data_IF_097086470907
#
_entry.id   IF_097086470907
#
_cell.length_a   1.000
_cell.length_b   1.000
_cell.length_c   1.000
_cell.angle_alpha   90.00
_cell.angle_beta   90.00
_cell.angle_gamma   90.00
#
_symmetry.space_group_name_H-M   'P 1'
#
loop_
_entity.id
_entity.type
_entity.pdbx_description
1 polymer ?
#
# COMPACT_ATOMS: atom_id res chain seq x y z
N UNK A 1 12.94 -30.38 -11.11
CA UNK A 1 12.46 -29.63 -10.37
C UNK A 1 10.85 -29.63 -9.83
N UNK A 2 10.55 -29.77 -8.67
CA UNK A 2 9.23 -29.94 -7.96
C UNK A 2 8.45 -28.50 -7.93
N UNK A 3 7.40 -28.37 -8.67
CA UNK A 3 6.74 -27.17 -8.30
C UNK A 3 6.83 -26.02 -6.78
N UNK A 4 6.70 -27.32 -6.25
CA UNK A 4 6.67 -26.47 -4.44
C UNK A 4 7.87 -26.32 -4.54
N UNK A 5 9.21 -26.54 -4.86
CA UNK A 5 10.61 -26.10 -4.63
C UNK A 5 10.42 -24.74 -5.27
N UNK A 6 10.26 -23.89 -6.48
CA UNK A 6 10.54 -23.38 -7.00
C UNK A 6 9.34 -22.02 -6.09
N UNK A 7 8.04 -22.23 -5.93
CA UNK A 7 7.75 -21.52 -4.78
C UNK A 7 8.01 -20.87 -3.82
N UNK A 8 8.96 -21.90 -2.97
CA UNK A 8 9.20 -21.87 -1.97
C UNK A 8 10.53 -20.61 -2.16
N UNK A 9 11.49 -21.17 -2.83
CA UNK A 9 12.26 -20.67 -3.65
C UNK A 9 11.91 -19.23 -3.75
N UNK A 10 10.68 -18.71 -4.51
CA UNK A 10 10.30 -17.47 -4.87
C UNK A 10 10.34 -16.62 -3.33
N UNK A 11 9.50 -17.18 -2.44
CA UNK A 11 8.92 -16.84 -1.53
C UNK A 11 10.04 -16.51 -0.59
N UNK A 12 11.08 -17.16 -0.39
CA UNK A 12 12.12 -17.07 0.48
C UNK A 12 12.85 -15.74 -0.24
N UNK A 13 12.95 -15.37 -1.39
CA UNK A 13 13.60 -14.94 -1.73
C UNK A 13 13.27 -13.51 -1.90
N UNK A 14 11.71 -13.41 -2.12
CA UNK A 14 10.70 -11.84 -1.75
C UNK A 14 10.69 -11.51 -0.45
N UNK A 15 10.85 -12.47 0.53
CA UNK A 15 11.17 -12.07 2.23
C UNK A 15 12.57 -11.48 2.08
N UNK A 16 13.55 -12.04 1.67
CA UNK A 16 14.84 -11.55 1.79
C UNK A 16 14.92 -10.07 0.99
N UNK A 17 14.36 -9.86 0.07
CA UNK A 17 14.42 -9.01 -0.43
C UNK A 17 13.60 -7.84 0.33
N UNK A 18 12.38 -8.08 0.90
CA UNK A 18 11.24 -6.89 1.26
C UNK A 18 12.30 -6.77 2.79
N UNK A 19 12.74 -7.66 3.80
CA UNK A 19 12.89 -7.85 4.72
C UNK A 19 14.63 -6.97 4.62
N UNK A 20 15.63 -6.83 3.87
CA UNK A 20 17.04 -6.44 3.43
C UNK A 20 16.88 -4.84 2.79
N UNK A 21 16.38 -5.34 1.16
CA UNK A 21 16.01 -3.98 0.63
C UNK A 21 14.85 -2.82 1.42
N UNK A 22 13.65 -3.31 1.46
CA UNK A 22 12.36 -2.24 1.87
C UNK A 22 13.44 -2.38 3.41
N UNK A 23 13.85 -2.71 4.14
CA UNK A 23 13.85 -1.85 5.68
C UNK A 23 15.24 -1.07 5.36
N UNK A 24 16.03 -1.18 4.69
CA UNK A 24 17.05 -0.53 4.23
C UNK A 24 16.32 0.80 3.77
N UNK A 25 16.03 0.92 3.15
CA UNK A 25 14.83 2.09 1.91
C UNK A 25 14.51 2.53 3.14
N UNK A 26 13.43 1.98 3.56
CA UNK A 26 12.91 2.42 5.39
C UNK A 26 13.53 3.43 6.41
N UNK A 27 14.53 2.66 6.75
CA UNK A 27 15.39 3.64 7.22
C UNK A 27 16.27 4.51 6.83
N UNK A 28 16.22 4.77 5.14
CA UNK A 28 16.69 5.87 4.97
C UNK A 28 15.69 6.89 4.83
N UNK A 29 14.41 6.56 4.72
CA UNK A 29 13.67 7.47 4.60
C UNK A 29 12.92 8.30 5.74
N UNK A 30 13.30 6.94 6.87
CA UNK A 30 12.53 7.77 8.75
C UNK A 30 14.31 8.73 8.68
N UNK A 31 15.29 8.41 8.33
CA UNK A 31 16.14 9.48 8.38
C UNK A 31 15.91 10.76 8.04
N UNK A 32 15.46 10.83 7.08
CA UNK A 32 14.97 12.19 6.17
C UNK A 32 13.61 13.12 6.69
N UNK A 33 13.23 12.10 7.61
CA UNK A 33 12.15 12.61 8.69
C UNK A 33 10.31 12.30 7.86
N UNK A 34 10.65 11.26 7.00
CA UNK A 34 9.19 11.13 5.90
C UNK A 34 8.42 9.58 6.60
N UNK A 35 8.21 9.33 6.73
CA UNK A 35 7.15 8.17 7.05
C UNK A 35 7.41 6.66 6.02
N UNK A 36 8.00 5.52 7.12
CA UNK A 36 8.55 4.55 6.77
C UNK A 36 8.13 3.73 6.04
N UNK A 37 6.81 3.80 5.68
CA UNK A 37 6.39 2.86 4.39
C UNK A 37 6.46 3.60 3.25
N UNK A 38 6.74 5.08 2.80
CA UNK A 38 7.17 5.09 1.53
C UNK A 38 8.85 4.47 0.77
N UNK A 39 9.65 4.08 1.87
CA UNK A 39 10.53 3.62 1.97
C UNK A 39 10.51 2.23 1.21
N UNK A 40 9.32 1.39 1.67
CA UNK A 40 8.94 0.52 1.13
C UNK A 40 8.57 0.18 -0.06
N UNK A 41 7.45 1.26 -0.70
CA UNK A 41 7.56 1.75 -1.65
C UNK A 41 8.52 1.73 -2.62
N UNK A 42 9.23 2.63 -2.35
CA UNK A 42 10.31 2.68 -3.36
C UNK A 42 11.07 1.94 -3.34
N UNK A 43 11.58 1.12 -2.89
CA UNK A 43 12.23 -0.28 -2.63
C UNK A 43 11.27 -1.20 -3.70
N UNK A 44 9.86 -1.17 -3.61
CA UNK A 44 9.13 -1.62 -4.40
C UNK A 44 9.10 -1.62 -5.97
N UNK A 45 9.16 -0.42 -5.88
CA UNK A 45 9.71 0.44 -7.46
C UNK A 45 10.92 -0.08 -8.23
N UNK A 46 11.59 -0.29 -6.95
CA UNK A 46 13.11 -0.15 -7.61
C UNK A 46 13.23 -2.01 -7.70
N UNK A 47 13.18 -2.75 -7.27
CA UNK A 47 13.20 -3.91 -7.14
C UNK A 47 11.72 -5.12 -8.09
N UNK A 48 10.72 -4.32 -8.33
CA UNK A 48 9.43 -4.50 -9.02
C UNK A 48 9.77 -4.40 -11.03
N UNK A 49 9.12 -4.90 -11.43
CA UNK A 49 9.08 -4.98 -12.81
C UNK A 49 9.14 -3.61 -13.74
N UNK A 50 9.05 -2.56 -12.86
CA UNK A 50 9.46 -0.93 -13.44
C UNK A 50 10.66 -0.54 -13.56
N UNK A 51 11.85 -1.42 -12.97
CA UNK A 51 12.97 -1.21 -12.87
C UNK A 51 13.68 -2.22 -12.73
N UNK A 52 14.14 -3.07 -11.64
CA UNK A 52 15.45 -3.97 -12.02
C UNK A 52 14.57 -5.48 -12.58
N UNK A 53 13.52 -5.66 -12.09
CA UNK A 53 12.42 -6.77 -12.70
C UNK A 53 13.13 -8.16 -11.54
N UNK A 54 13.66 -7.84 -10.30
CA UNK A 54 14.35 -8.92 -9.60
C UNK A 54 12.85 -9.71 -8.70
N UNK A 55 12.21 -9.12 -8.09
CA UNK A 55 11.05 -9.13 -7.66
C UNK A 55 10.08 -10.18 -7.88
N UNK A 56 10.10 -11.56 -7.79
CA UNK A 56 9.11 -12.52 -8.10
C UNK A 56 7.49 -12.42 -7.93
N UNK A 57 6.87 -12.20 -8.93
CA UNK A 57 5.30 -12.13 -8.75
C UNK A 57 4.73 -13.46 -9.52
N UNK A 58 3.97 -13.88 -8.25
CA UNK A 58 3.61 -15.23 -8.80
C UNK A 58 1.90 -15.05 -7.74
N UNK A 59 1.10 -15.99 -8.18
CA UNK A 59 -0.38 -15.76 -7.13
C UNK A 59 0.26 -16.21 -5.93
N UNK A 60 0.59 -16.67 -5.30
CA UNK A 60 1.40 -17.67 -4.42
C UNK A 60 1.64 -16.30 -2.95
N UNK A 61 2.38 -15.47 -4.09
CA UNK A 61 3.24 -14.25 -3.42
C UNK A 61 1.97 -13.39 -3.26
N UNK A 62 1.34 -12.79 -4.03
CA UNK A 62 0.05 -12.22 -4.49
C UNK A 62 -0.77 -12.39 -3.35
N UNK A 63 -1.16 -13.56 -3.02
CA UNK A 63 -2.02 -14.24 -1.71
C UNK A 63 -1.17 -13.99 -0.45
N UNK A 64 0.10 -14.26 -0.61
CA UNK A 64 0.81 -13.80 1.22
C UNK A 64 0.98 -12.70 1.23
N UNK A 65 0.85 -11.50 -0.04
CA UNK A 65 0.33 -10.39 0.69
C UNK A 65 -0.66 -9.69 1.15
N UNK A 66 -1.73 -10.34 0.35
CA UNK A 66 -2.86 -10.09 0.71
C UNK A 66 -3.41 -10.32 1.71
N UNK A 67 -2.94 -11.61 3.19
CA UNK A 67 -3.02 -11.98 4.07
C UNK A 67 -2.13 -11.25 5.11
N UNK A 68 -1.08 -10.28 4.71
CA UNK A 68 -0.17 -9.31 5.45
C UNK A 68 -0.92 -8.12 5.41
N UNK A 69 -1.89 -7.71 4.21
CA UNK A 69 -2.48 -6.53 4.18
C UNK A 69 -3.75 -6.95 5.29
N UNK A 70 -4.30 -7.62 5.16
CA UNK A 70 -5.39 -8.40 6.64
C UNK A 70 -4.97 -8.62 7.42
N UNK A 71 -3.83 -8.92 8.30
CA UNK A 71 -3.44 -9.01 9.44
C UNK A 71 -3.04 -7.68 9.58
N UNK A 72 -2.21 -6.57 8.55
CA UNK A 72 -2.00 -5.05 9.21
C UNK A 72 -3.06 -4.60 10.03
N UNK A 73 -4.39 -4.43 9.48
CA UNK A 73 -5.61 -4.10 9.03
C UNK A 73 -6.68 -4.18 10.29
N UNK A 74 -6.40 -5.94 10.38
CA UNK A 74 -7.05 -6.11 11.77
C UNK A 74 -6.18 -5.69 13.12
N UNK A 75 -5.03 -5.80 12.74
CA UNK A 75 -3.74 -5.06 14.05
C UNK A 75 -4.68 -4.00 14.24
N UNK A 76 -4.38 -3.17 13.22
CA UNK A 76 -4.87 -1.71 13.69
C UNK A 76 -6.16 -1.53 13.98
N UNK A 77 -7.04 -2.20 13.76
CA UNK A 77 -8.39 -2.50 14.40
C UNK A 77 -8.50 -2.85 15.98
N UNK A 78 -7.12 -4.12 16.03
CA UNK A 78 -7.27 -4.61 17.52
C UNK A 78 -6.62 -3.39 18.36
N UNK A 79 -6.04 -2.78 18.09
CA UNK A 79 -4.86 -1.20 18.72
C UNK A 79 -6.17 -0.29 19.18
N UNK A 80 -7.31 -0.38 18.26
CA UNK A 80 -8.37 0.78 18.63
C UNK A 80 -9.06 0.95 19.24
N UNK A 81 -8.89 1.33 20.56
CA UNK A 81 -9.67 1.57 21.45
C UNK A 81 -11.17 1.81 21.33
N UNK A 82 -12.03 0.56 21.25
CA UNK A 82 -13.37 0.86 21.01
C UNK A 82 -14.17 2.13 21.63
N UNK A 83 -14.20 2.43 22.86
CA UNK A 83 -15.02 3.30 23.83
C UNK A 83 -14.32 4.42 23.76
N UNK A 84 -12.96 4.45 23.74
CA UNK A 84 -12.97 6.74 22.74
C UNK A 84 -13.31 6.41 21.65
N UNK A 85 -13.30 5.43 20.62
CA UNK A 85 -13.74 5.62 19.23
C UNK A 85 -14.95 5.99 19.01
N UNK A 86 -16.23 5.31 19.74
CA UNK A 86 -17.48 5.56 19.77
C UNK A 86 -17.74 6.78 20.35
N UNK A 87 -16.72 7.35 21.49
CA UNK A 87 -17.28 8.35 21.62
C UNK A 87 -16.89 9.93 20.81
N UNK A 88 -16.15 9.43 19.70
CA UNK A 88 -15.90 10.50 18.65
C UNK A 88 -16.19 10.41 17.25
N UNK A 89 -16.87 9.14 17.08
CA UNK A 89 -17.30 8.44 16.19
C UNK A 89 -18.07 9.67 15.26
N UNK A 90 -18.78 10.63 15.52
CA UNK A 90 -19.57 11.47 14.71
C UNK A 90 -18.23 12.74 13.92
N UNK A 91 -17.25 12.96 14.91
CA UNK A 91 -16.38 13.62 14.21
C UNK A 91 -15.40 12.72 13.19
N UNK A 92 -15.26 11.71 13.50
CA UNK A 92 -14.25 10.37 12.67
C UNK A 92 -14.92 10.47 11.19
N UNK A 93 -16.74 10.25 11.57
CA UNK A 93 -16.92 9.67 9.98
C UNK A 93 -17.45 10.99 9.11
N UNK A 94 -17.44 12.06 9.69
CA UNK A 94 -17.54 13.52 9.00
C UNK A 94 -15.76 13.76 8.15
N UNK A 95 -14.80 13.24 9.48
CA UNK A 95 -13.83 13.57 8.43
C UNK A 95 -13.30 12.17 7.16
N UNK A 96 -13.74 11.05 7.60
CA UNK A 96 -13.39 10.46 6.43
C UNK A 96 -14.52 10.66 5.52
N UNK A 97 -15.75 10.96 5.51
CA UNK A 97 -16.58 11.08 4.32
C UNK A 97 -16.39 12.60 3.61
N UNK A 98 -15.81 14.11 4.32
CA UNK A 98 -15.05 15.23 3.93
C UNK A 98 -13.27 14.43 3.19
N UNK A 99 -12.72 13.55 3.61
CA UNK A 99 -11.58 13.12 2.90
C UNK A 99 -12.16 12.54 1.58
N UNK A 100 -12.64 11.28 1.32
CA UNK A 100 -13.22 10.62 0.52
C UNK A 100 -13.83 11.58 -0.39
N UNK A 101 -14.47 12.25 -0.26
CA UNK A 101 -15.46 13.78 -1.18
C UNK A 101 -14.38 14.08 -1.70
N UNK A 102 -13.45 14.81 -0.83
CA UNK A 102 -12.23 15.73 -1.27
C UNK A 102 -11.25 15.48 -2.15
N UNK A 103 -10.89 13.92 -1.81
CA UNK A 103 -9.75 12.95 -2.83
C UNK A 103 -10.61 12.84 -4.10
N UNK A 104 -12.11 12.38 -3.92
CA UNK A 104 -12.67 12.31 -5.43
C UNK A 104 -12.49 13.37 -5.84
N UNK A 105 -13.26 14.44 -5.49
CA UNK A 105 -13.47 15.74 -6.03
C UNK A 105 -12.22 16.55 -6.85
N UNK A 106 -11.13 16.50 -6.19
CA UNK A 106 -9.54 16.86 -6.40
C UNK A 106 -9.25 15.66 -7.60
N UNK A 107 -9.37 15.00 -7.66
CA UNK A 107 -9.08 14.10 -8.88
C UNK A 107 -9.75 14.27 -9.90
N UNK A 108 -11.10 14.34 -9.76
CA UNK A 108 -12.14 14.86 -10.99
C UNK A 108 -11.71 16.21 -11.24
N UNK A 109 -11.63 16.83 -10.39
CA UNK A 109 -11.11 18.13 -10.98
C UNK A 109 -10.15 18.55 -11.72
N UNK A 110 -8.95 17.57 -11.21
CA UNK A 110 -8.09 17.39 -12.38
C UNK A 110 -7.80 17.03 -13.35
N UNK A 111 -8.86 15.98 -13.31
CA UNK A 111 -9.43 14.63 -14.67
C UNK A 111 -9.96 15.88 -15.51
N UNK A 112 -10.88 16.82 -15.14
CA UNK A 112 -11.96 17.54 -16.18
C UNK A 112 -10.98 19.19 -16.63
N UNK A 113 -9.99 19.02 -15.73
CA UNK A 113 -9.00 20.44 -15.94
C UNK A 113 -7.96 20.28 -17.00
N UNK A 114 -7.63 18.58 -17.26
CA UNK A 114 -6.41 18.24 -18.08
C UNK A 114 -7.40 17.57 -19.26
N UNK A 115 -8.79 18.02 -19.47
CA UNK A 115 -9.53 18.42 -20.45
C UNK A 115 -10.16 16.66 -20.79
N UNK A 116 -9.85 15.22 -19.97
CA UNK A 116 -10.39 14.09 -20.03
C UNK A 116 -11.89 14.24 -19.92
N UNK A 117 -12.76 13.32 -21.02
CA UNK A 117 -14.61 13.43 -20.78
C UNK A 117 -14.58 12.40 -19.42
N UNK A 118 -15.82 13.31 -19.08
CA UNK A 118 -16.49 12.96 -17.44
C UNK A 118 -16.47 11.70 -17.31
N UNK A 119 -16.29 10.92 -17.70
CA UNK A 119 -16.66 8.99 -17.06
C UNK A 119 -15.10 9.11 -16.80
N UNK A 120 -14.15 9.60 -18.13
CA UNK A 120 -12.80 8.87 -17.21
C UNK A 120 -12.54 10.15 -16.30
N UNK A 121 -12.07 11.38 -15.89
CA UNK A 121 -12.46 12.08 -15.06
C UNK A 121 -13.28 11.68 -13.54
N UNK A 122 -13.96 10.71 -13.46
CA UNK A 122 -14.85 10.39 -12.71
C UNK A 122 -14.51 8.93 -12.44
N UNK A 123 -13.24 8.15 -13.27
CA UNK A 123 -12.58 7.24 -12.50
C UNK A 123 -11.48 7.44 -12.42
N UNK A 124 -10.87 8.76 -12.01
CA UNK A 124 -9.28 9.31 -11.54
C UNK A 124 -10.40 9.66 -10.78
N UNK A 125 -10.90 10.54 -10.00
CA UNK A 125 -11.81 10.85 -8.61
C UNK A 125 -11.61 9.13 -8.13
#
# INVERSE_FOLDING_TARGET
>A
MGGWEVLLESLLLVFALAMFVGKLFEELVVRIGLPPVLGDLIAGLILGSSFLAVYPVNDFIIAFSWLGIAFLLLYAGLETRYREFMRSIGLYGFITIGEGLAAFGMGFLVGAFFGYPIRSAYFIG
#
